data_IF_314842617706
#
_entry.id   IF_314842617706
#
_cell.length_a   1.000
_cell.length_b   1.000
_cell.length_c   1.000
_cell.angle_alpha   90.00
_cell.angle_beta   90.00
_cell.angle_gamma   90.00
#
_symmetry.space_group_name_H-M   'P 1'
#
loop_
_entity.id
_entity.type
_entity.pdbx_description
1 polymer ?
#
# COMPACT_ATOMS: atom_id res chain seq x y z
N UNK A 1 -14.47 -18.34 -9.53
CA UNK A 1 -13.05 -17.82 -8.92
C UNK A 1 -12.11 -17.41 -10.45
N UNK A 2 -11.90 -18.36 -11.12
CA UNK A 2 -10.91 -18.15 -12.52
C UNK A 2 -11.71 -16.97 -13.47
N UNK A 3 -13.34 -17.38 -13.50
CA UNK A 3 -14.38 -15.87 -14.24
C UNK A 3 -14.30 -14.86 -13.42
N UNK A 4 -14.20 -14.64 -12.35
CA UNK A 4 -13.96 -13.48 -11.36
C UNK A 4 -12.37 -12.76 -11.70
N UNK A 5 -11.34 -13.47 -11.66
CA UNK A 5 -10.30 -13.38 -11.84
C UNK A 5 -9.96 -12.88 -13.28
N UNK A 6 -10.77 -13.04 -14.26
CA UNK A 6 -10.56 -12.62 -15.75
C UNK A 6 -10.98 -11.17 -15.77
N UNK A 7 -11.89 -10.81 -14.85
CA UNK A 7 -12.80 -9.83 -15.31
C UNK A 7 -12.38 -8.21 -13.97
N UNK A 8 -11.81 -9.11 -13.11
CA UNK A 8 -11.06 -8.32 -12.02
C UNK A 8 -9.59 -9.01 -11.39
N UNK A 9 -8.58 -8.31 -12.04
CA UNK A 9 -7.62 -8.70 -11.47
C UNK A 9 -7.70 -8.83 -10.10
N UNK A 10 -6.91 -9.66 -9.34
CA UNK A 10 -6.34 -9.52 -7.75
C UNK A 10 -4.81 -9.22 -7.33
N UNK A 11 -4.75 -8.79 -6.20
CA UNK A 11 -3.42 -8.26 -5.73
C UNK A 11 -3.08 -9.38 -5.24
N UNK A 12 -4.02 -10.25 -3.82
CA UNK A 12 -3.56 -11.41 -3.56
C UNK A 12 -4.13 -12.72 -3.50
N UNK A 13 -4.18 -13.96 -3.74
CA UNK A 13 -4.84 -14.88 -3.80
C UNK A 13 -4.32 -16.19 -2.68
N UNK A 14 -5.05 -16.15 -1.81
CA UNK A 14 -5.09 -17.57 -0.76
C UNK A 14 -5.97 -18.80 -1.58
N UNK A 15 -5.17 -19.99 -1.52
CA UNK A 15 -5.67 -20.74 -2.60
C UNK A 15 -5.16 -22.03 -1.81
N UNK A 16 -6.75 -22.62 -0.97
CA UNK A 16 -6.07 -24.19 -0.78
C UNK A 16 -5.96 -24.87 -1.73
N UNK A 17 -4.83 -25.87 -1.35
CA UNK A 17 -4.57 -26.98 -1.99
C UNK A 17 -5.52 -28.00 -2.64
N UNK A 18 -6.24 -28.36 -0.74
CA UNK A 18 -6.94 -29.58 -0.70
C UNK A 18 -8.71 -28.97 -0.96
N UNK A 19 -9.07 -28.77 -1.59
CA UNK A 19 -10.49 -28.56 -2.31
C UNK A 19 -11.62 -29.76 -2.50
N UNK A 20 -12.61 -30.13 -2.11
CA UNK A 20 -13.73 -30.73 -2.22
C UNK A 20 -14.07 -30.61 -3.75
N UNK A 21 -13.48 -31.49 -4.92
CA UNK A 21 -13.83 -31.56 -6.10
C UNK A 21 -12.68 -30.63 -7.17
N UNK A 22 -11.51 -30.05 -6.68
CA UNK A 22 -10.89 -29.05 -6.98
C UNK A 22 -9.38 -29.28 -6.65
N UNK A 23 -8.19 -29.31 -7.11
CA UNK A 23 -7.10 -28.62 -6.73
C UNK A 23 -6.49 -27.58 -7.12
N UNK A 24 -6.09 -26.88 -5.84
CA UNK A 24 -5.30 -26.00 -5.99
C UNK A 24 -4.16 -25.31 -6.36
N UNK A 25 -3.62 -26.72 -7.19
CA UNK A 25 -2.54 -26.16 -8.08
C UNK A 25 -2.89 -25.69 -9.53
N UNK A 26 -3.82 -26.86 -9.77
CA UNK A 26 -4.50 -26.71 -11.26
C UNK A 26 -4.86 -25.23 -11.40
N UNK A 27 -5.87 -24.91 -10.61
CA UNK A 27 -6.71 -23.42 -10.48
C UNK A 27 -5.21 -22.79 -9.84
N UNK A 28 -4.35 -22.80 -9.95
CA UNK A 28 -2.92 -21.75 -9.97
C UNK A 28 -2.35 -21.26 -11.11
N UNK A 29 -2.02 -22.57 -11.60
CA UNK A 29 -1.42 -23.16 -12.89
C UNK A 29 -2.74 -22.34 -14.03
N UNK A 30 -3.79 -22.06 -14.38
CA UNK A 30 -4.96 -21.72 -14.64
C UNK A 30 -5.44 -20.43 -14.60
N UNK A 31 -4.68 -19.60 -13.74
CA UNK A 31 -4.27 -18.36 -13.00
C UNK A 31 -3.53 -17.46 -13.54
N UNK A 32 -2.28 -18.54 -13.76
CA UNK A 32 -0.84 -17.64 -14.11
C UNK A 32 -1.02 -17.97 -15.81
N UNK A 33 -1.60 -18.97 -16.42
CA UNK A 33 -1.99 -18.73 -18.07
C UNK A 33 -2.44 -17.43 -18.43
N UNK A 34 -3.32 -16.84 -17.33
CA UNK A 34 -3.82 -15.49 -17.95
C UNK A 34 -3.48 -14.45 -17.49
N UNK A 35 -1.92 -14.40 -17.11
CA UNK A 35 -0.77 -13.57 -17.05
C UNK A 35 -0.79 -12.65 -15.54
N UNK A 36 -1.81 -13.36 -14.62
CA UNK A 36 -2.07 -12.88 -13.75
C UNK A 36 -0.27 -12.66 -12.78
N UNK A 37 -0.50 -11.64 -12.36
CA UNK A 37 1.00 -10.92 -11.16
C UNK A 37 0.42 -10.97 -10.16
N UNK A 38 -0.32 -11.49 -9.52
CA UNK A 38 -1.04 -11.73 -8.17
C UNK A 38 0.17 -12.18 -7.32
N UNK A 39 0.14 -12.06 -6.05
CA UNK A 39 0.81 -12.43 -5.23
C UNK A 39 -0.15 -13.88 -4.60
N UNK A 40 0.74 -14.92 -5.29
CA UNK A 40 -0.40 -16.37 -4.62
C UNK A 40 0.43 -16.76 -3.92
N UNK A 41 -0.18 -16.91 -2.54
CA UNK A 41 -0.13 -18.49 -1.20
C UNK A 41 -1.16 -19.14 -1.19
N UNK A 42 -0.20 -20.39 -0.62
CA UNK A 42 -0.91 -21.49 -0.80
C UNK A 42 -1.35 -21.67 0.96
N UNK A 43 -2.72 -22.04 1.37
CA UNK A 43 -3.20 -22.49 2.42
C UNK A 43 -2.82 -23.89 2.48
N UNK A 44 -2.34 -25.08 3.11
CA UNK A 44 -2.27 -26.68 3.10
C UNK A 44 -2.29 -26.85 3.88
N UNK A 45 -2.89 -28.42 4.61
CA UNK A 45 -2.24 -29.03 5.80
C UNK A 45 -1.25 -30.29 5.45
N UNK A 46 -0.55 -29.86 4.15
CA UNK A 46 0.90 -30.76 3.68
C UNK A 46 1.57 -30.14 2.81
N UNK A 47 2.89 -30.71 3.12
CA UNK A 47 4.17 -29.90 2.33
C UNK A 47 4.77 -30.37 1.04
N UNK A 48 3.93 -31.47 1.08
CA UNK A 48 4.42 -32.05 -0.60
C UNK A 48 4.19 -31.60 -1.77
N UNK A 49 3.56 -30.54 -1.89
CA UNK A 49 3.31 -29.45 -3.46
C UNK A 49 4.38 -29.01 -3.11
N UNK A 50 5.72 -28.06 -2.29
CA UNK A 50 6.11 -27.27 -2.22
C UNK A 50 6.60 -27.05 -3.90
N UNK A 51 7.18 -28.20 -4.28
CA UNK A 51 8.29 -28.05 -5.70
C UNK A 51 7.02 -27.52 -7.06
N UNK A 52 5.73 -28.22 -6.48
CA UNK A 52 4.62 -27.18 -7.66
C UNK A 52 4.58 -25.96 -7.63
N UNK A 53 4.40 -25.66 -6.16
CA UNK A 53 4.42 -23.89 -5.89
C UNK A 53 5.08 -23.33 -6.48
N UNK A 54 6.60 -23.40 -6.31
CA UNK A 54 7.55 -23.02 -6.82
C UNK A 54 7.28 -23.09 -8.41
N UNK A 55 6.80 -23.79 -9.21
CA UNK A 55 6.60 -24.02 -10.78
C UNK A 55 5.19 -22.67 -11.65
N UNK A 56 4.26 -22.80 -9.96
CA UNK A 56 3.45 -21.12 -10.23
C UNK A 56 3.89 -20.14 -9.67
N UNK A 57 5.31 -19.76 -8.80
CA UNK A 57 5.34 -18.62 -8.59
C UNK A 57 4.71 -18.21 -7.25
N UNK A 58 4.26 -19.16 -6.72
CA UNK A 58 3.60 -18.93 -5.70
C UNK A 58 4.57 -17.92 -4.62
N UNK A 59 4.28 -17.36 -4.09
CA UNK A 59 5.21 -16.33 -3.21
C UNK A 59 5.64 -17.19 -1.64
N UNK A 60 4.34 -17.48 -1.21
CA UNK A 60 4.48 -18.72 0.36
C UNK A 60 3.32 -19.83 0.51
N UNK A 61 3.72 -20.41 1.38
CA UNK A 61 2.63 -21.53 1.82
C UNK A 61 2.76 -21.41 3.61
N UNK A 62 1.09 -21.48 3.63
CA UNK A 62 0.69 -21.24 5.05
C UNK A 62 0.34 -22.71 5.34
N UNK A 63 0.65 -23.72 6.42
CA UNK A 63 0.65 -24.95 6.78
C UNK A 63 -0.37 -24.72 7.87
N UNK A 64 -1.43 -25.45 7.46
CA UNK A 64 -3.17 -25.04 8.77
C UNK A 64 -2.45 -26.14 10.38
N UNK A 65 -2.80 -25.89 11.19
CA UNK A 65 -2.99 -24.77 11.50
C UNK A 65 -1.45 -23.32 11.83
N UNK A 66 -2.41 -22.34 11.02
CA UNK A 66 -1.43 -20.74 11.17
C UNK A 66 -1.98 -20.08 12.29
N UNK A 67 -1.08 -19.54 12.66
CA UNK A 67 -1.22 -18.26 13.72
C UNK A 67 -1.22 -17.04 12.93
N UNK A 68 -1.76 -16.34 13.78
CA UNK A 68 -2.12 -14.43 13.60
C UNK A 68 -0.31 -13.93 13.14
N UNK A 69 0.65 -14.48 13.80
CA UNK A 69 1.90 -13.95 13.77
C UNK A 69 2.60 -13.91 12.14
N UNK A 70 2.19 -15.52 11.87
CA UNK A 70 2.86 -15.60 10.45
C UNK A 70 1.90 -14.96 9.73
N UNK A 71 0.69 -15.19 9.64
CA UNK A 71 -0.26 -13.86 8.73
C UNK A 71 0.11 -12.36 8.68
N UNK A 72 0.36 -12.55 9.89
CA UNK A 72 0.75 -10.71 10.12
C UNK A 72 2.26 -10.65 9.08
N UNK A 73 3.28 -11.96 9.97
CA UNK A 73 4.39 -11.28 8.95
C UNK A 73 3.96 -11.43 7.38
N UNK A 74 3.74 -12.48 6.44
CA UNK A 74 2.87 -12.45 5.14
C UNK A 74 2.70 -11.45 4.91
N UNK A 75 1.62 -10.97 5.53
CA UNK A 75 0.99 -9.89 4.76
C UNK A 75 1.95 -8.21 4.92
N UNK A 76 2.89 -8.19 5.89
CA UNK A 76 3.74 -7.27 5.57
C UNK A 76 4.59 -7.39 4.47
N UNK A 77 5.35 -8.70 4.50
CA UNK A 77 5.99 -8.97 3.10
C UNK A 77 4.82 -8.80 1.80
N UNK A 78 4.03 -9.09 1.91
CA UNK A 78 3.08 -8.76 0.89
C UNK A 78 3.21 -7.09 0.25
N UNK A 79 2.80 -6.35 1.44
CA UNK A 79 2.49 -5.06 1.43
C UNK A 79 4.42 -4.45 0.80
N UNK A 80 4.63 -4.71 1.42
CA UNK A 80 6.24 -4.22 1.03
C UNK A 80 6.74 -4.61 -0.24
N UNK A 81 5.94 -5.83 -1.28
CA UNK A 81 6.25 -5.98 -2.60
C UNK A 81 4.85 -5.30 -3.70
N UNK A 82 3.89 -5.02 -2.65
CA UNK A 82 3.11 -4.15 -3.63
C UNK A 82 3.56 -2.77 -4.41
N UNK A 83 3.72 -2.62 -5.66
CA UNK A 83 4.15 -1.47 -6.07
C UNK A 83 2.85 -0.37 -5.34
N UNK A 84 3.29 0.54 -4.41
CA UNK A 84 2.96 1.81 -4.48
C UNK A 84 2.18 1.39 -5.50
N UNK A 85 1.22 2.14 -5.81
CA UNK A 85 -0.08 2.09 -6.84
C UNK A 85 -0.02 3.25 -7.61
N UNK A 86 1.55 4.13 -7.63
CA UNK A 86 1.69 5.08 -8.50
C UNK A 86 1.22 6.49 -8.32
N UNK A 87 -0.04 6.34 -7.04
CA UNK A 87 -0.65 8.15 -7.39
C UNK A 87 0.73 8.74 -6.43
N UNK A 88 0.66 10.03 -7.18
CA UNK A 88 1.65 11.20 -7.23
C UNK A 88 0.55 12.32 -7.46
N UNK A 89 0.88 13.44 -6.82
CA UNK A 89 0.49 14.87 -6.91
C UNK A 89 1.65 15.51 -7.56
N UNK A 90 1.16 16.18 -8.68
CA UNK A 90 1.52 17.05 -9.83
C UNK A 90 1.78 18.31 -8.91
N UNK A 91 3.25 18.79 -8.68
CA UNK A 91 3.12 20.27 -8.16
C UNK A 91 3.89 20.84 -8.82
N UNK A 92 4.25 22.63 -8.82
CA UNK A 92 5.25 23.30 -9.15
C UNK A 92 5.93 23.99 -8.51
N UNK A 93 7.22 23.65 -8.31
CA UNK A 93 8.22 23.71 -7.48
C UNK A 93 9.49 24.79 -8.37
N UNK A 94 9.55 26.01 -8.09
CA UNK A 94 10.38 27.08 -8.43
C UNK A 94 9.67 27.10 -9.90
N UNK A 95 9.23 26.92 -10.89
CA UNK A 95 8.57 26.81 -12.12
C UNK A 95 9.01 25.61 -12.70
N UNK A 96 9.58 24.47 -12.39
CA UNK A 96 9.03 23.23 -12.31
C UNK A 96 8.11 22.56 -11.84
N UNK A 97 7.34 21.57 -12.78
CA UNK A 97 6.31 20.69 -12.48
C UNK A 97 7.32 19.42 -12.06
N UNK A 98 7.09 18.93 -10.65
CA UNK A 98 7.72 17.83 -9.89
C UNK A 98 6.47 16.54 -9.92
N UNK A 99 6.42 15.40 -9.90
CA UNK A 99 5.56 14.76 -9.08
C UNK A 99 6.00 13.83 -7.76
N UNK A 100 5.30 13.94 -6.92
CA UNK A 100 5.61 13.44 -5.53
C UNK A 100 4.88 12.36 -5.39
N UNK A 101 5.66 11.30 -5.38
CA UNK A 101 4.52 10.03 -4.88
C UNK A 101 4.13 10.27 -3.19
N UNK A 102 2.86 9.69 -3.20
CA UNK A 102 2.13 10.39 -2.24
C UNK A 102 2.77 9.09 -0.66
N UNK A 103 3.71 8.19 -1.37
CA UNK A 103 4.08 7.23 0.00
C UNK A 103 5.23 8.20 0.43
N UNK A 104 5.69 9.45 -0.13
CA UNK A 104 6.84 9.93 -0.07
C UNK A 104 6.23 11.50 0.39
N UNK A 105 5.26 11.78 1.04
CA UNK A 105 4.70 12.69 1.46
C UNK A 105 4.01 12.55 3.03
N UNK A 106 5.04 12.88 3.99
CA UNK A 106 4.78 13.08 5.36
C UNK A 106 3.56 13.81 5.77
N UNK A 107 3.54 14.93 5.30
CA UNK A 107 2.75 15.92 5.50
C UNK A 107 2.93 17.32 4.71
N UNK A 108 1.90 17.65 4.80
CA UNK A 108 1.88 19.40 4.40
C UNK A 108 1.27 20.25 4.84
N UNK A 109 1.58 21.40 5.30
CA UNK A 109 0.94 23.01 5.79
C UNK A 109 1.25 24.29 4.95
N UNK A 110 -0.28 24.68 5.36
CA UNK A 110 -0.60 26.12 4.71
C UNK A 110 0.05 27.13 5.53
N UNK A 111 1.51 27.81 5.06
CA UNK A 111 1.74 28.62 6.13
C UNK A 111 2.45 29.75 5.12
N UNK A 112 2.18 30.89 5.29
CA UNK A 112 2.96 32.31 4.91
C UNK A 112 2.87 32.35 3.35
N UNK A 113 0.88 31.68 2.62
CA UNK A 113 1.15 31.79 1.41
C UNK A 113 1.51 30.88 0.30
N UNK A 114 2.02 29.85 1.28
CA UNK A 114 3.01 28.73 0.36
C UNK A 114 2.33 27.82 0.82
N UNK A 115 2.57 26.57 0.42
CA UNK A 115 2.38 24.79 0.68
C UNK A 115 3.62 24.73 0.61
N UNK A 116 4.11 24.04 2.12
CA UNK A 116 5.32 23.31 2.38
C UNK A 116 4.72 22.00 2.61
N UNK A 117 5.43 21.20 1.94
CA UNK A 117 4.99 19.79 1.49
C UNK A 117 6.87 19.18 2.23
N UNK A 118 6.72 18.37 3.43
CA UNK A 118 7.81 17.79 4.24
C UNK A 118 7.78 16.15 3.12
N UNK A 119 8.62 15.82 3.23
CA UNK A 119 9.11 14.64 1.67
C UNK A 119 9.78 13.34 3.14
N UNK A 120 9.90 12.59 2.35
CA UNK A 120 10.83 11.59 3.06
C UNK A 120 12.38 11.84 2.39
N UNK A 121 13.12 11.81 3.35
CA UNK A 121 14.61 11.96 3.14
C UNK A 121 14.90 13.63 3.69
N UNK A 122 13.82 14.29 4.48
CA UNK A 122 14.59 15.51 4.84
C UNK A 122 14.30 16.74 3.81
N UNK A 123 13.52 16.06 2.64
CA UNK A 123 13.54 17.42 1.38
C UNK A 123 11.66 18.43 1.92
N UNK A 124 12.44 19.76 2.13
CA UNK A 124 11.13 20.40 2.42
C UNK A 124 10.87 21.20 0.56
N UNK A 125 9.58 20.86 0.51
CA UNK A 125 9.26 21.51 -1.15
C UNK A 125 7.93 22.73 -0.93
N UNK A 126 8.18 23.66 -1.93
CA UNK A 126 7.33 24.44 -1.64
C UNK A 126 6.83 24.84 -2.61
N UNK A 127 5.24 24.93 -2.86
CA UNK A 127 4.81 25.55 -4.20
C UNK A 127 3.26 26.65 -3.72
N UNK A 128 3.12 27.26 -4.83
CA UNK A 128 2.44 28.25 -4.44
C UNK A 128 1.07 28.02 -5.44
N UNK A 129 0.31 27.01 -4.29
CA UNK A 129 -1.41 27.22 -5.02
C UNK A 129 -2.37 26.93 -3.92
N UNK A 130 -3.72 27.15 -4.19
CA UNK A 130 -4.93 26.81 -2.70
C UNK A 130 -4.60 25.57 -2.21
N UNK A 131 -4.36 25.41 -1.09
CA UNK A 131 -4.55 24.75 -0.19
C UNK A 131 -5.65 23.65 -0.37
N UNK A 132 -6.76 24.05 -0.75
CA UNK A 132 -7.94 23.43 -1.40
C UNK A 132 -7.36 22.27 -2.51
N UNK A 133 -7.33 22.43 -4.13
CA UNK A 133 -6.33 22.59 -4.97
C UNK A 133 -5.58 21.51 -4.71
N UNK A 134 -4.64 22.12 -4.11
CA UNK A 134 -3.34 21.03 -3.19
C UNK A 134 -3.81 20.07 -2.61
N UNK A 135 -5.13 19.39 -2.27
CA UNK A 135 -5.29 18.65 -1.63
C UNK A 135 -6.58 17.61 -1.60
N UNK A 136 -7.09 18.32 -2.72
CA UNK A 136 -8.22 17.62 -3.53
C UNK A 136 -7.88 16.11 -3.66
N UNK A 137 -6.55 16.00 -4.58
CA UNK A 137 -6.46 14.43 -4.96
C UNK A 137 -6.13 13.80 -3.70
N UNK A 138 -5.29 14.34 -2.88
CA UNK A 138 -4.82 13.88 -1.15
C UNK A 138 -6.22 13.12 -0.85
N UNK A 139 -7.08 13.90 -0.38
CA UNK A 139 -8.21 13.67 0.38
C UNK A 139 -9.03 12.52 -0.11
N UNK A 140 -8.99 12.59 -1.38
CA UNK A 140 -9.37 11.00 -2.31
C UNK A 140 -8.96 9.46 -1.39
N UNK A 141 -7.64 9.45 -1.05
CA UNK A 141 -7.09 8.44 -0.61
C UNK A 141 -6.75 8.68 1.08
N UNK A 142 -7.06 7.25 1.45
CA UNK A 142 -7.43 7.45 2.71
C UNK A 142 -6.56 7.18 3.50
N UNK A 143 -4.77 7.40 2.95
CA UNK A 143 -3.69 7.57 3.96
C UNK A 143 -3.84 9.02 4.23
N UNK A 144 -5.06 9.93 3.95
CA UNK A 144 -4.28 11.49 4.13
C UNK A 144 -5.17 11.77 4.83
N UNK A 145 -5.25 12.26 6.20
CA UNK A 145 -5.95 12.98 7.04
C UNK A 145 -5.36 14.45 7.12
N UNK A 146 -6.66 15.34 7.13
CA UNK A 146 -6.41 16.79 7.37
C UNK A 146 -6.50 16.84 8.98
N UNK A 147 -6.15 17.30 9.61
CA UNK A 147 -6.00 17.54 11.16
C UNK A 147 -6.68 18.78 11.02
N UNK A 148 -6.11 20.06 10.20
CA UNK A 148 -7.43 21.06 10.31
C UNK A 148 -7.40 22.05 8.84
N UNK A 149 -7.23 23.08 9.20
CA UNK A 149 -7.90 24.29 7.61
C UNK A 149 -6.49 24.41 6.36
N UNK A 150 -5.97 23.82 7.97
CA UNK A 150 -3.85 24.42 6.62
C UNK A 150 -3.07 23.18 6.91
N UNK A 151 -3.53 22.47 7.31
CA UNK A 151 -2.40 20.58 7.65
C UNK A 151 -2.83 19.46 6.95
N UNK A 152 -2.53 18.76 6.21
CA UNK A 152 -2.82 17.12 5.65
C UNK A 152 -1.95 16.61 6.15
N UNK A 153 -1.82 15.35 7.05
CA UNK A 153 -1.02 13.81 7.04
C UNK A 153 -0.68 13.26 6.24
N UNK A 154 -0.05 12.36 6.39
CA UNK A 154 0.02 10.80 5.75
C UNK A 154 -0.11 9.91 6.92
N UNK A 155 -0.73 9.32 7.40
CA UNK A 155 -1.36 8.21 8.32
C UNK A 155 -0.12 7.48 8.19
N UNK A 156 0.55 6.92 7.16
CA UNK A 156 1.58 5.57 7.13
C UNK A 156 2.61 6.23 7.20
N UNK A 157 3.12 7.69 7.97
CA UNK A 157 4.16 8.59 8.52
C UNK A 157 3.45 8.81 9.78
N UNK A 158 2.60 8.55 10.17
CA UNK A 158 2.27 8.85 11.65
C UNK A 158 2.68 7.74 12.76
N UNK A 159 3.72 7.61 13.81
CA UNK A 159 4.30 7.02 14.97
C UNK A 159 3.20 6.78 15.91
N UNK A 160 2.62 7.94 16.50
CA UNK A 160 1.81 8.10 17.49
C UNK A 160 0.60 9.26 17.24
N UNK A 161 -0.14 9.06 18.34
CA UNK A 161 -1.14 9.99 18.61
C UNK A 161 -1.97 10.15 19.92
N UNK A 162 -1.51 11.54 20.55
CA UNK A 162 -1.76 11.68 21.71
C UNK A 162 -3.08 11.95 22.32
N UNK A 163 -4.30 12.14 21.37
CA UNK A 163 -5.38 12.63 20.94
C UNK A 163 -5.75 14.72 21.02
N UNK A 164 -4.69 14.64 20.84
CA UNK A 164 -3.95 16.37 20.30
C UNK A 164 -2.97 16.70 18.95
N UNK A 165 -1.82 15.65 19.11
CA UNK A 165 -0.95 16.25 18.27
C UNK A 165 -0.46 14.18 17.56
N UNK A 166 -0.01 14.69 16.51
CA UNK A 166 0.44 13.31 15.73
C UNK A 166 1.97 13.78 16.04
N UNK A 167 2.38 12.31 16.23
CA UNK A 167 4.22 12.15 15.77
C UNK A 167 4.29 11.85 14.77
N UNK A 168 5.01 12.62 13.55
CA UNK A 168 5.21 11.75 12.58
C UNK A 168 6.68 11.28 12.33
N UNK A 169 6.75 10.57 11.49
CA UNK A 169 8.30 9.54 11.45
C UNK A 169 9.41 10.42 10.79
N UNK A 170 9.07 11.94 10.92
CA UNK A 170 10.40 12.65 11.11
C UNK A 170 10.58 13.51 12.05
N UNK A 171 10.15 12.84 13.23
CA UNK A 171 10.08 13.68 14.62
C UNK A 171 9.41 15.28 14.65
N UNK A 172 8.36 15.40 13.28
CA UNK A 172 7.45 16.30 13.48
C UNK A 172 5.74 16.35 14.21
N UNK A 173 5.78 16.66 15.75
CA UNK A 173 4.27 17.09 16.22
C UNK A 173 3.54 18.30 15.53
N UNK A 174 1.95 17.44 14.75
CA UNK A 174 1.51 17.90 14.27
C UNK A 174 0.48 18.10 14.81
N UNK A 175 -0.56 19.36 15.23
CA UNK A 175 -1.62 19.57 15.76
C UNK A 175 -2.76 19.22 14.95
N UNK A 176 -3.98 17.95 15.84
CA UNK A 176 -5.35 18.38 15.14
C UNK A 176 -6.29 19.21 15.23
#
# INVERSE_FOLDING_TARGET
FLAAAKERPFTVVFLDIYMNGANGIEIARELRMSDSDCFLIFTTTSTDHALEGFRVRALHYLVKPYNEKEISTLLDEILSRIPDSGKYIDVKVNGSNIQIPFKNIIYAEHFSHMIHIHTTGGKEMLTRQSFEAFTASLKMDSRFYSCNRGIVINLEHAVDFDGSMFLMDDDNNIPV
#
